data_IF_624866071958
#
_entry.id   IF_624866071958
#
_cell.length_a   1.000
_cell.length_b   1.000
_cell.length_c   1.000
_cell.angle_alpha   90.00
_cell.angle_beta   90.00
_cell.angle_gamma   90.00
#
_symmetry.space_group_name_H-M   'P 1'
#
loop_
_entity.id
_entity.type
_entity.pdbx_description
1 polymer ?
#
# COMPACT_ATOMS: atom_id res chain seq x y z
N UNK A 1 -2.21 -33.62 -21.78
CA UNK A 1 -2.71 -32.54 -21.10
C UNK A 1 -1.90 -30.62 -20.97
N UNK A 2 -3.03 -29.60 -21.85
CA UNK A 2 -2.43 -28.88 -22.36
C UNK A 2 -1.87 -28.02 -20.93
N UNK A 3 -0.81 -27.91 -19.92
CA UNK A 3 -0.76 -27.09 -19.23
C UNK A 3 -0.68 -25.56 -19.36
N UNK A 4 -1.94 -25.22 -18.66
CA UNK A 4 -2.90 -24.05 -18.56
C UNK A 4 -1.63 -23.23 -17.38
N UNK A 5 -0.54 -22.77 -18.59
CA UNK A 5 0.00 -21.87 -16.98
C UNK A 5 -1.02 -20.70 -16.20
N UNK A 6 -0.31 -20.35 -15.05
CA UNK A 6 -0.64 -19.18 -13.93
C UNK A 6 -1.89 -18.18 -15.09
N UNK A 7 -2.89 -17.95 -13.79
CA UNK A 7 -3.87 -16.75 -14.73
C UNK A 7 -4.28 -17.23 -16.16
N UNK A 8 -3.84 -18.24 -16.50
CA UNK A 8 -4.36 -18.74 -18.13
C UNK A 8 -3.18 -17.78 -19.25
N UNK A 9 -2.15 -17.39 -18.34
CA UNK A 9 -0.83 -16.96 -19.29
C UNK A 9 -0.01 -18.36 -19.30
N UNK A 10 0.26 -19.26 -20.33
CA UNK A 10 0.65 -20.68 -20.95
C UNK A 10 2.36 -20.23 -20.72
N UNK A 11 2.82 -19.24 -20.72
CA UNK A 11 4.13 -19.02 -20.18
C UNK A 11 4.76 -18.79 -19.11
N UNK A 12 3.86 -18.48 -17.80
CA UNK A 12 3.85 -18.81 -16.40
C UNK A 12 3.51 -19.88 -15.59
N UNK A 13 4.19 -21.18 -16.40
CA UNK A 13 3.60 -22.66 -15.89
C UNK A 13 5.11 -22.71 -14.89
N UNK A 14 5.99 -21.93 -14.31
CA UNK A 14 7.22 -22.27 -13.77
C UNK A 14 7.58 -21.13 -12.55
N UNK A 15 8.04 -21.07 -11.38
CA UNK A 15 8.97 -20.29 -10.93
C UNK A 15 9.70 -19.07 -12.04
N UNK A 16 10.30 -19.83 -12.20
CA UNK A 16 11.47 -19.71 -13.58
C UNK A 16 11.18 -18.90 -14.19
N UNK A 17 10.17 -19.24 -15.07
CA UNK A 17 9.07 -18.58 -15.78
C UNK A 17 8.72 -17.18 -15.54
N UNK A 18 8.68 -17.06 -14.04
CA UNK A 18 8.05 -15.16 -13.47
C UNK A 18 8.89 -15.02 -14.39
N UNK A 19 10.47 -15.44 -13.45
CA UNK A 19 11.69 -14.54 -13.58
C UNK A 19 11.74 -14.26 -14.84
N UNK A 20 12.02 -14.86 -15.75
CA UNK A 20 11.37 -14.60 -17.33
C UNK A 20 11.24 -13.71 -17.75
N UNK A 21 9.70 -13.10 -17.24
CA UNK A 21 8.61 -12.36 -17.90
C UNK A 21 8.89 -11.14 -16.61
N UNK A 22 9.51 -11.11 -15.64
CA UNK A 22 9.90 -9.95 -14.82
C UNK A 22 11.35 -9.48 -15.50
N UNK A 23 12.63 -10.01 -16.05
CA UNK A 23 13.02 -9.77 -16.90
C UNK A 23 13.35 -8.86 -17.88
N UNK A 24 12.70 -10.03 -18.79
CA UNK A 24 11.79 -9.15 -20.32
C UNK A 24 11.29 -7.94 -19.59
N UNK A 25 10.03 -7.48 -18.99
CA UNK A 25 9.58 -6.31 -18.67
C UNK A 25 10.82 -5.22 -18.15
N UNK A 26 11.71 -5.97 -17.22
CA UNK A 26 12.56 -5.21 -16.79
C UNK A 26 12.99 -4.57 -17.88
N UNK A 27 13.88 -4.88 -18.79
CA UNK A 27 14.54 -5.08 -20.04
C UNK A 27 13.82 -3.94 -21.29
N UNK A 28 12.62 -4.19 -21.38
CA UNK A 28 11.68 -2.93 -22.01
C UNK A 28 11.45 -2.12 -21.76
N UNK A 29 11.17 -2.08 -20.40
CA UNK A 29 11.20 -0.66 -19.36
C UNK A 29 12.55 0.46 -19.15
N UNK A 30 13.29 -0.34 -19.47
CA UNK A 30 14.83 0.16 -19.71
C UNK A 30 15.08 1.17 -21.05
N UNK A 31 15.05 0.28 -21.73
CA UNK A 31 14.60 0.65 -23.04
C UNK A 31 13.86 2.23 -23.23
N UNK A 32 12.82 1.86 -22.71
CA UNK A 32 11.43 3.16 -22.85
C UNK A 32 12.17 4.29 -21.96
N UNK A 33 12.74 3.96 -21.17
CA UNK A 33 13.21 4.86 -20.20
C UNK A 33 14.15 5.68 -20.65
N UNK A 34 14.96 4.99 -21.47
CA UNK A 34 16.47 5.59 -22.09
C UNK A 34 15.63 6.35 -23.70
N UNK A 35 14.70 5.93 -24.18
CA UNK A 35 14.08 6.82 -25.09
C UNK A 35 13.37 8.19 -24.93
N UNK A 36 12.38 8.38 -23.96
CA UNK A 36 11.28 9.15 -23.99
C UNK A 36 12.65 10.23 -23.85
N UNK A 37 13.43 10.26 -23.06
CA UNK A 37 14.46 11.31 -22.57
C UNK A 37 14.61 11.94 -23.99
N UNK A 38 14.90 11.34 -24.96
CA UNK A 38 15.80 11.96 -25.93
C UNK A 38 14.54 12.23 -26.88
N UNK A 39 12.87 12.46 -27.15
CA UNK A 39 11.83 12.86 -27.31
C UNK A 39 12.19 14.55 -27.36
N UNK A 40 12.91 15.11 -26.91
CA UNK A 40 13.18 16.67 -26.50
C UNK A 40 13.70 16.90 -28.06
N UNK A 41 14.54 16.01 -29.02
CA UNK A 41 15.35 16.25 -29.85
C UNK A 41 14.28 16.35 -31.50
N UNK A 42 12.87 15.81 -31.44
CA UNK A 42 11.92 15.79 -32.11
C UNK A 42 10.58 16.12 -31.63
N UNK A 43 10.04 16.86 -32.54
CA UNK A 43 8.89 17.74 -31.84
C UNK A 43 7.94 16.33 -32.59
N UNK A 44 7.99 15.54 -33.13
CA UNK A 44 6.85 14.76 -33.79
C UNK A 44 7.28 13.45 -32.34
N UNK A 45 8.40 13.40 -31.38
CA UNK A 45 8.27 11.93 -30.61
C UNK A 45 7.28 12.85 -29.44
N UNK A 46 7.75 14.50 -29.17
CA UNK A 46 7.28 14.58 -28.03
C UNK A 46 5.48 14.32 -27.83
N UNK A 47 5.17 14.91 -28.97
CA UNK A 47 3.56 14.06 -29.06
C UNK A 47 3.23 12.86 -28.36
N UNK A 48 3.99 11.85 -28.55
CA UNK A 48 4.07 10.40 -27.73
C UNK A 48 4.89 10.22 -26.04
N UNK A 49 4.89 11.28 -25.87
CA UNK A 49 6.08 10.95 -24.03
C UNK A 49 4.82 10.85 -23.14
N UNK A 50 3.66 11.41 -23.13
CA UNK A 50 2.74 10.73 -21.98
C UNK A 50 1.95 9.19 -22.16
N UNK A 51 2.02 9.14 -23.69
CA UNK A 51 1.59 8.05 -23.98
C UNK A 51 3.05 6.61 -23.77
N UNK A 52 4.20 7.07 -23.95
CA UNK A 52 5.36 6.34 -23.55
C UNK A 52 5.45 6.11 -22.05
N UNK A 53 5.42 7.34 -21.47
CA UNK A 53 4.99 7.64 -19.64
C UNK A 53 4.30 6.32 -19.22
N UNK A 54 3.02 6.37 -20.00
CA UNK A 54 1.82 5.53 -19.23
C UNK A 54 2.22 4.36 -19.75
N UNK A 55 2.25 3.79 -20.83
CA UNK A 55 2.74 2.19 -21.18
C UNK A 55 4.05 1.59 -20.64
N UNK A 56 5.40 2.80 -20.27
CA UNK A 56 6.39 2.71 -19.10
C UNK A 56 5.42 1.77 -17.63
N UNK A 57 4.43 2.06 -17.10
CA UNK A 57 3.90 2.34 -15.57
C UNK A 57 3.09 1.04 -15.75
N UNK A 58 1.91 1.05 -16.89
CA UNK A 58 1.73 -0.70 -17.64
C UNK A 58 2.38 -1.96 -17.46
N UNK A 59 3.44 -1.54 -18.19
CA UNK A 59 4.80 -2.64 -17.78
C UNK A 59 5.12 -3.08 -16.80
N UNK A 60 5.24 -2.23 -15.84
CA UNK A 60 5.84 -2.45 -14.44
C UNK A 60 4.72 -3.22 -13.68
N UNK A 61 3.41 -2.12 -13.60
CA UNK A 61 2.75 -2.43 -12.85
C UNK A 61 1.79 -3.83 -13.28
N UNK A 62 1.61 -4.13 -14.23
CA UNK A 62 1.21 -5.72 -14.60
C UNK A 62 2.20 -6.66 -14.28
N UNK A 63 3.36 -6.53 -13.98
CA UNK A 63 3.93 -7.67 -13.20
C UNK A 63 4.08 -7.18 -12.01
N UNK A 64 4.08 -6.31 -11.02
CA UNK A 64 4.52 -6.05 -9.70
C UNK A 64 3.30 -6.49 -9.11
N UNK A 65 1.61 -6.29 -9.76
CA UNK A 65 0.90 -6.54 -8.87
C UNK A 65 0.58 -8.18 -8.86
N UNK A 66 1.23 -8.81 -10.50
CA UNK A 66 1.27 -10.17 -10.55
C UNK A 66 2.00 -11.05 -9.30
N UNK A 67 2.94 -10.37 -9.02
CA UNK A 67 4.14 -10.63 -8.17
C UNK A 67 4.12 -10.16 -6.65
N UNK A 68 3.09 -9.42 -6.15
CA UNK A 68 2.33 -8.80 -4.76
C UNK A 68 1.14 -9.92 -4.65
N UNK A 69 0.34 -10.64 -5.93
CA UNK A 69 -0.36 -11.57 -5.77
C UNK A 69 0.39 -13.02 -5.46
N UNK A 70 1.19 -13.00 -5.98
CA UNK A 70 2.10 -14.60 -6.24
C UNK A 70 2.55 -14.60 -4.68
N UNK A 71 3.35 -13.56 -4.43
CA UNK A 71 3.95 -13.73 -2.81
C UNK A 71 3.08 -14.06 -1.79
N UNK A 72 1.97 -13.28 -1.90
CA UNK A 72 0.60 -13.29 -1.03
C UNK A 72 -0.29 -14.61 -0.73
N UNK A 73 -0.37 -15.01 -2.08
CA UNK A 73 -1.37 -16.01 -2.02
C UNK A 73 -1.32 -17.59 -2.60
N UNK A 74 -0.01 -17.29 -2.95
CA UNK A 74 0.59 -18.87 -4.00
C UNK A 74 0.51 -20.03 -3.01
N UNK A 75 -0.04 -21.21 -2.95
CA UNK A 75 0.68 -21.95 -1.75
C UNK A 75 1.95 -22.88 -1.84
N UNK A 76 2.22 -22.56 -2.99
CA UNK A 76 3.65 -23.48 -3.07
C UNK A 76 4.83 -22.27 -2.99
N UNK A 77 5.39 -22.27 -1.70
CA UNK A 77 6.56 -21.60 -1.36
C UNK A 77 7.82 -21.26 -1.99
N UNK A 78 8.23 -22.16 -3.41
CA UNK A 78 8.81 -21.58 -4.58
C UNK A 78 8.53 -20.42 -5.38
N UNK A 79 7.08 -20.01 -5.71
CA UNK A 79 6.63 -19.34 -6.30
C UNK A 79 6.63 -18.03 -5.61
N UNK A 80 6.00 -18.15 -4.30
CA UNK A 80 6.27 -16.81 -3.06
C UNK A 80 7.95 -16.35 -3.21
N UNK A 81 8.61 -17.34 -3.07
CA UNK A 81 10.23 -16.76 -2.76
C UNK A 81 10.57 -16.19 -4.33
N UNK A 82 10.22 -16.64 -4.93
CA UNK A 82 10.57 -15.67 -6.85
C UNK A 82 9.91 -14.62 -7.02
N UNK A 83 7.93 -14.90 -6.51
CA UNK A 83 7.81 -13.25 -6.34
C UNK A 83 8.36 -12.46 -5.43
N UNK A 84 8.88 -12.81 -4.61
CA UNK A 84 9.16 -11.55 -3.21
C UNK A 84 10.48 -11.07 -4.41
N UNK A 85 11.17 -11.89 -4.57
CA UNK A 85 12.55 -11.48 -5.15
C UNK A 85 12.52 -10.47 -6.43
N UNK A 86 11.84 -10.84 -7.18
CA UNK A 86 11.36 -10.45 -7.81
C UNK A 86 10.47 -8.54 -8.32
N UNK A 87 9.40 -8.86 -7.04
CA UNK A 87 8.80 -7.79 -6.34
C UNK A 87 9.61 -6.87 -5.60
N UNK A 88 10.72 -7.38 -5.05
CA UNK A 88 11.77 -6.15 -4.66
C UNK A 88 12.57 -5.38 -5.59
N UNK A 89 12.87 -6.02 -6.96
CA UNK A 89 14.14 -5.29 -7.76
C UNK A 89 12.67 -4.56 -8.81
N UNK A 90 11.70 -4.80 -9.10
CA UNK A 90 10.52 -3.97 -9.85
C UNK A 90 10.50 -2.90 -9.12
N UNK A 91 10.30 -2.70 -7.17
CA UNK A 91 10.22 -1.82 -6.70
C UNK A 91 11.21 -0.72 -6.73
N UNK A 92 12.32 -1.60 -6.72
CA UNK A 92 13.65 -0.94 -6.76
C UNK A 92 13.42 -0.05 -8.01
N UNK A 93 13.65 -0.58 -9.23
CA UNK A 93 13.52 0.16 -10.55
C UNK A 93 12.32 1.29 -10.66
N UNK A 94 11.01 1.27 -9.76
CA UNK A 94 10.60 2.34 -9.63
C UNK A 94 10.87 3.07 -8.83
N UNK A 95 11.71 2.59 -7.83
CA UNK A 95 12.20 3.71 -6.88
C UNK A 95 13.20 4.58 -7.70
N UNK A 96 14.26 4.32 -8.66
CA UNK A 96 14.93 4.80 -10.07
C UNK A 96 14.27 5.97 -10.54
N UNK A 97 12.90 5.37 -11.45
CA UNK A 97 12.17 5.75 -12.35
C UNK A 97 10.95 7.40 -11.53
N UNK A 98 10.84 7.20 -10.40
CA UNK A 98 10.44 8.22 -9.58
C UNK A 98 11.46 9.04 -9.37
N UNK A 99 12.59 9.23 -9.48
CA UNK A 99 13.81 10.21 -9.18
C UNK A 99 14.49 10.78 -10.56
N UNK A 100 14.02 10.23 -11.53
CA UNK A 100 14.67 9.99 -12.84
C UNK A 100 14.52 11.63 -13.41
N UNK A 101 15.95 12.07 -13.51
CA UNK A 101 15.92 13.72 -14.07
C UNK A 101 15.21 14.04 -15.52
N UNK A 102 15.50 13.01 -16.40
CA UNK A 102 15.85 13.11 -18.12
C UNK A 102 14.03 12.90 -18.32
N UNK A 103 13.42 12.32 -17.48
CA UNK A 103 11.94 11.49 -17.33
C UNK A 103 11.10 13.18 -17.28
N UNK A 104 11.29 13.45 -16.27
CA UNK A 104 10.97 14.81 -15.50
C UNK A 104 10.99 16.12 -16.26
N UNK A 105 12.41 15.65 -16.80
CA UNK A 105 12.49 17.45 -17.87
C UNK A 105 11.85 17.40 -19.29
N UNK A 106 11.74 15.83 -19.57
CA UNK A 106 11.08 16.03 -21.08
C UNK A 106 9.34 15.51 -20.74
N UNK A 107 8.97 15.30 -19.90
CA UNK A 107 7.46 15.49 -19.25
C UNK A 107 7.37 17.09 -19.18
N UNK A 108 8.18 17.84 -18.68
CA UNK A 108 8.20 19.36 -18.43
C UNK A 108 7.87 20.14 -19.73
N UNK A 109 8.77 19.90 -20.57
CA UNK A 109 8.65 20.01 -21.92
C UNK A 109 7.29 20.07 -22.50
N UNK A 110 6.47 18.79 -22.68
CA UNK A 110 5.55 18.61 -23.06
C UNK A 110 4.12 18.97 -22.43
N UNK A 111 4.37 19.76 -20.81
CA UNK A 111 3.11 20.50 -20.47
C UNK A 111 3.49 21.95 -20.63
N UNK A 112 4.70 21.97 -21.33
CA UNK A 112 5.05 23.83 -21.39
C UNK A 112 4.80 24.18 -22.73
N UNK A 113 4.72 23.04 -23.65
CA UNK A 113 4.20 23.46 -25.14
C UNK A 113 2.65 23.36 -25.75
N UNK A 114 2.28 24.44 -25.68
CA UNK A 114 0.56 24.56 -25.88
C UNK A 114 -0.09 24.15 -26.67
N UNK A 115 0.64 23.66 -28.17
CA UNK A 115 0.20 22.94 -29.11
C UNK A 115 0.32 21.40 -28.55
N UNK A 116 1.40 20.88 -28.09
CA UNK A 116 1.34 19.61 -27.44
C UNK A 116 0.22 19.13 -26.76
N UNK A 117 0.16 20.32 -25.56
CA UNK A 117 -0.75 19.97 -24.48
C UNK A 117 -2.28 20.27 -25.15
N UNK A 118 -2.67 20.86 -26.10
CA UNK A 118 -3.82 20.88 -27.13
C UNK A 118 -4.07 19.43 -27.93
N UNK A 119 -3.15 18.87 -27.85
CA UNK A 119 -3.73 17.83 -28.87
C UNK A 119 -3.80 16.54 -27.66
N UNK A 120 -3.46 16.51 -26.34
CA UNK A 120 -4.00 15.37 -25.67
C UNK A 120 -5.49 15.12 -25.30
N UNK A 121 -5.61 13.90 -24.82
CA UNK A 121 -7.18 14.21 -24.66
C UNK A 121 -7.04 14.44 -22.77
N UNK A 122 -8.51 14.99 -22.37
CA UNK A 122 -8.42 15.03 -21.16
C UNK A 122 -8.12 14.38 -20.15
N UNK A 123 -8.21 13.26 -20.22
CA UNK A 123 -7.27 11.74 -19.22
C UNK A 123 -5.91 11.46 -19.79
N UNK A 124 -5.49 11.74 -21.01
CA UNK A 124 -3.66 11.84 -20.95
C UNK A 124 -3.42 13.35 -20.23
N UNK A 125 -3.69 14.43 -20.85
CA UNK A 125 -3.30 15.42 -19.91
C UNK A 125 -3.29 15.53 -18.27
N UNK A 126 -4.75 14.54 -18.19
CA UNK A 126 -4.94 14.58 -16.39
C UNK A 126 -3.50 13.32 -15.74
N UNK A 127 -3.05 11.97 -16.40
CA UNK A 127 -1.89 11.41 -16.52
C UNK A 127 -0.47 12.01 -16.53
N UNK A 128 -0.42 13.03 -17.49
CA UNK A 128 0.67 13.82 -17.26
C UNK A 128 1.01 14.86 -16.32
N UNK A 129 0.14 15.10 -15.92
CA UNK A 129 -0.08 16.11 -14.40
C UNK A 129 0.09 15.24 -13.36
N UNK A 130 -1.06 14.11 -13.04
CA UNK A 130 0.03 12.89 -12.16
C UNK A 130 1.16 12.43 -12.28
N UNK A 131 1.46 12.18 -13.22
CA UNK A 131 3.34 11.78 -13.48
C UNK A 131 4.14 13.13 -13.30
N UNK A 132 3.66 14.32 -13.48
CA UNK A 132 4.36 15.72 -12.89
C UNK A 132 4.44 15.91 -11.39
N UNK A 133 3.20 15.39 -10.43
CA UNK A 133 3.46 15.45 -9.75
C UNK A 133 3.86 14.57 -8.71
N UNK A 134 3.99 13.35 -8.89
CA UNK A 134 5.01 12.07 -8.26
C UNK A 134 6.28 12.32 -8.93
N UNK A 135 7.02 12.98 -9.55
CA UNK A 135 8.32 13.36 -9.93
C UNK A 135 8.67 14.54 -8.57
N UNK A 136 8.38 15.29 -8.43
CA UNK A 136 8.09 16.49 -7.97
C UNK A 136 7.99 16.29 -6.34
N UNK A 137 6.39 15.11 -5.57
CA UNK A 137 6.91 14.79 -4.45
C UNK A 137 7.89 13.25 -4.45
N UNK A 138 8.38 12.84 -5.27
CA UNK A 138 9.83 12.12 -5.04
C UNK A 138 10.97 13.03 -4.37
N UNK A 139 10.85 14.16 -4.30
CA UNK A 139 12.07 15.10 -4.30
C UNK A 139 12.85 15.38 -5.53
N UNK A 140 12.68 15.25 -6.21
CA UNK A 140 13.84 15.62 -7.69
C UNK A 140 14.43 16.66 -7.48
N UNK A 141 13.58 17.91 -6.89
CA UNK A 141 14.34 19.23 -6.58
C UNK A 141 15.07 19.29 -5.31
N UNK A 142 15.68 18.28 -4.89
CA UNK A 142 16.03 17.85 -3.11
C UNK A 142 18.05 17.93 -3.87
N UNK A 143 18.93 18.93 -3.51
CA UNK A 143 19.66 19.36 -3.94
C UNK A 143 20.98 18.37 -4.54
N UNK A 144 21.82 18.77 -5.58
CA UNK A 144 22.88 17.65 -5.83
C UNK A 144 24.21 17.50 -4.40
N UNK A 145 23.41 16.47 -3.59
CA UNK A 145 24.54 16.34 -2.99
C UNK A 145 24.00 15.29 -1.42
N UNK A 146 22.68 15.64 -1.37
CA UNK A 146 21.95 14.87 -0.29
C UNK A 146 21.05 13.30 -0.95
N UNK A 147 20.77 13.31 -2.19
CA UNK A 147 19.76 12.36 -2.62
C UNK A 147 20.41 11.18 -3.25
N UNK A 148 21.44 11.14 -3.81
CA UNK A 148 22.08 9.87 -4.32
C UNK A 148 22.44 8.72 -4.14
N UNK A 149 22.69 8.85 -2.70
CA UNK A 149 23.45 7.49 -1.63
C UNK A 149 22.63 6.90 -0.55
N UNK A 150 21.53 7.91 -0.38
CA UNK A 150 21.09 7.82 1.10
C UNK A 150 19.86 7.37 1.21
N UNK A 151 18.85 7.64 0.38
CA UNK A 151 17.49 7.22 0.47
C UNK A 151 17.27 5.82 -0.41
N UNK A 152 17.77 4.78 0.12
CA UNK A 152 17.37 3.14 0.10
C UNK A 152 16.88 3.38 0.81
N UNK A 153 15.17 3.50 0.33
CA UNK A 153 14.49 2.45 1.20
C UNK A 153 14.53 0.88 1.05
N UNK A 154 15.56 0.85 1.69
CA UNK A 154 15.01 -0.35 2.15
C UNK A 154 14.22 -0.79 3.11
N UNK A 155 13.16 -0.97 1.82
CA UNK A 155 11.58 -0.68 2.86
C UNK A 155 12.24 -1.62 4.06
N UNK A 156 11.02 -0.93 5.40
CA UNK A 156 11.39 -1.34 6.58
C UNK A 156 11.22 -3.25 6.57
N UNK A 157 10.84 -3.54 5.80
CA UNK A 157 10.47 -4.91 5.88
C UNK A 157 11.91 -5.38 5.74
N UNK A 158 12.45 -5.42 4.81
CA UNK A 158 13.75 -5.83 4.11
C UNK A 158 14.70 -5.57 5.18
N UNK A 159 15.13 -4.55 6.05
CA UNK A 159 15.82 -4.51 7.29
C UNK A 159 15.48 -5.58 8.20
N UNK A 160 14.01 -5.66 8.07
CA UNK A 160 13.85 -6.31 9.40
C UNK A 160 13.86 -8.30 8.92
N UNK A 161 13.90 -8.50 7.58
CA UNK A 161 14.32 -9.83 7.33
C UNK A 161 15.63 -10.13 7.25
N UNK A 162 16.59 -9.13 6.44
CA UNK A 162 17.71 -9.83 6.76
C UNK A 162 18.59 -9.19 8.33
N UNK A 163 18.11 -8.84 9.14
CA UNK A 163 18.58 -8.78 10.14
C UNK A 163 17.82 -10.18 11.34
N UNK A 164 16.73 -10.54 11.15
CA UNK A 164 16.36 -11.78 12.12
C UNK A 164 17.24 -12.60 10.48
N UNK A 165 17.93 -13.01 9.61
CA UNK A 165 18.20 -13.89 9.27
C UNK A 165 19.83 -14.42 9.48
N UNK A 166 20.45 -13.10 9.94
CA UNK A 166 22.30 -13.13 10.06
C UNK A 166 22.72 -13.04 11.50
N UNK A 167 21.80 -13.29 12.64
CA UNK A 167 22.84 -12.70 13.94
C UNK A 167 22.63 -13.70 14.45
N UNK A 168 22.26 -15.05 14.79
CA UNK A 168 21.96 -16.00 15.66
C UNK A 168 22.48 -15.93 17.12
N UNK A 169 21.75 -15.05 17.55
CA UNK A 169 21.75 -14.37 19.04
C UNK A 169 20.72 -14.12 19.18
N UNK A 170 20.36 -14.20 20.66
CA UNK A 170 19.63 -14.58 21.86
C UNK A 170 18.38 -13.50 21.45
N UNK A 171 17.27 -13.63 21.27
CA UNK A 171 16.35 -13.29 20.90
C UNK A 171 15.96 -11.29 21.94
N UNK A 172 16.43 -10.50 21.30
CA UNK A 172 15.76 -9.12 21.61
C UNK A 172 14.78 -9.71 21.45
N UNK A 173 13.64 -9.00 21.80
CA UNK A 173 12.37 -8.71 21.42
C UNK A 173 12.14 -7.51 20.27
N UNK A 174 12.10 -7.61 18.88
CA UNK A 174 11.66 -6.59 18.07
C UNK A 174 10.51 -5.92 18.40
N UNK A 175 10.90 -4.80 18.30
CA UNK A 175 9.70 -3.70 18.48
C UNK A 175 8.49 -3.50 17.97
N UNK A 176 8.16 -4.58 16.99
CA UNK A 176 6.86 -4.87 16.06
C UNK A 176 6.81 -6.41 16.50
N UNK A 177 7.22 -7.35 16.99
CA UNK A 177 6.97 -8.38 17.46
C UNK A 177 5.75 -8.75 18.22
N UNK A 178 5.00 -9.27 18.49
CA UNK A 178 4.10 -10.35 19.23
C UNK A 178 4.45 -10.07 20.99
N UNK A 179 5.83 -10.77 20.89
CA UNK A 179 6.53 -10.78 22.55
C UNK A 179 6.65 -9.02 22.82
N UNK A 180 7.07 -7.95 22.48
CA UNK A 180 7.07 -6.93 22.52
C UNK A 180 5.47 -6.08 22.24
N UNK A 181 4.30 -6.43 22.13
CA UNK A 181 3.60 -6.31 22.09
C UNK A 181 2.56 -6.91 23.54
N UNK A 182 3.52 -8.20 23.78
CA UNK A 182 2.90 -8.67 25.36
C UNK A 182 3.65 -7.99 26.60
N UNK A 183 5.07 -7.40 26.11
CA UNK A 183 5.71 -6.79 27.27
C UNK A 183 4.97 -5.43 27.34
N UNK A 184 5.06 -4.61 26.47
CA UNK A 184 3.58 -3.37 26.50
C UNK A 184 2.55 -3.43 27.26
N UNK A 185 1.79 -4.79 27.10
CA UNK A 185 0.37 -4.90 27.63
C UNK A 185 0.53 -6.05 29.16
N UNK A 186 1.30 -6.17 29.09
CA UNK A 186 1.41 -7.88 30.30
C UNK A 186 2.92 -7.52 31.60
N UNK A 187 3.93 -6.35 30.77
CA UNK A 187 4.76 -6.47 32.36
C UNK A 187 4.65 -5.37 33.59
N UNK A 188 4.41 -5.95 34.48
CA UNK A 188 3.95 -4.89 35.36
C UNK A 188 5.28 -3.66 35.83
N UNK A 189 6.86 -4.09 35.77
CA UNK A 189 7.18 -3.17 35.84
C UNK A 189 7.75 -2.35 34.40
N UNK A 190 7.95 -0.90 35.00
CA UNK A 190 7.77 0.29 34.05
C UNK A 190 9.17 -0.03 33.17
N UNK A 191 10.33 -0.20 33.23
CA UNK A 191 11.82 -0.03 32.96
C UNK A 191 11.67 -0.88 32.01
N UNK A 192 11.35 -2.01 31.79
CA UNK A 192 10.72 -3.22 30.03
C UNK A 192 10.41 -2.32 29.02
N UNK A 193 9.16 -1.69 29.25
CA UNK A 193 8.17 -1.21 28.87
C UNK A 193 8.74 0.41 28.52
N UNK A 194 9.62 0.90 29.00
CA UNK A 194 10.25 1.81 28.70
C UNK A 194 11.23 1.90 27.61
N UNK A 195 12.04 0.97 27.99
CA UNK A 195 13.39 0.49 27.17
C UNK A 195 12.72 0.28 25.89
N UNK A 196 11.72 -0.78 25.42
CA UNK A 196 11.12 -1.07 24.15
C UNK A 196 10.93 -0.08 23.74
N UNK A 197 9.75 0.96 24.17
CA UNK A 197 9.54 2.08 23.50
C UNK A 197 10.20 2.79 22.98
N UNK A 198 11.28 2.99 23.92
CA UNK A 198 12.68 4.19 23.63
C UNK A 198 13.41 3.18 22.32
N UNK A 199 13.21 1.98 22.10
CA UNK A 199 14.12 1.06 20.86
C UNK A 199 13.37 1.28 19.63
N UNK A 200 11.81 1.41 19.79
CA UNK A 200 10.85 1.46 18.83
C UNK A 200 10.64 2.75 18.38
N UNK A 201 10.99 3.71 18.86
CA UNK A 201 11.04 4.93 18.37
C UNK A 201 12.42 6.11 18.26
N UNK A 202 13.37 5.79 18.55
CA UNK A 202 14.75 6.03 18.18
C UNK A 202 14.96 6.08 16.67
N UNK A 203 15.37 7.25 15.64
CA UNK A 203 16.13 7.37 14.55
C UNK A 203 17.01 8.21 14.89
N UNK A 204 18.23 8.18 13.64
CA UNK A 204 19.19 9.16 13.46
C UNK A 204 18.97 10.39 13.35
N UNK A 205 19.68 10.63 14.06
CA UNK A 205 19.36 12.63 13.89
C UNK A 205 19.00 12.78 12.29
N UNK A 206 19.91 12.42 10.90
CA UNK A 206 19.88 13.28 10.14
C UNK A 206 18.68 12.43 9.56
N UNK A 207 18.10 11.38 9.95
CA UNK A 207 16.59 10.76 9.20
C UNK A 207 15.40 11.66 10.51
N UNK A 208 16.02 12.40 11.78
CA UNK A 208 14.87 13.01 12.46
C UNK A 208 14.76 14.26 11.59
N UNK A 209 15.78 14.84 10.93
CA UNK A 209 16.16 16.26 10.47
C UNK A 209 15.43 16.48 8.77
N UNK A 210 15.20 14.70 8.22
CA UNK A 210 14.57 15.11 7.04
C UNK A 210 13.45 14.94 7.53
N UNK A 211 12.62 13.82 8.44
CA UNK A 211 11.27 13.88 8.61
C UNK A 211 10.89 15.10 9.35
N UNK A 212 11.25 15.82 9.75
CA UNK A 212 10.80 17.26 9.93
C UNK A 212 10.71 18.33 9.23
N UNK A 213 11.58 17.90 7.65
CA UNK A 213 11.13 19.05 6.62
C UNK A 213 10.81 18.46 6.12
N UNK A 214 10.03 17.55 5.51
CA UNK A 214 9.02 16.93 5.07
C UNK A 214 7.78 17.09 5.98
N UNK A 215 7.44 17.16 6.94
CA UNK A 215 6.64 16.69 7.97
C UNK A 215 6.23 18.79 7.68
N UNK A 216 6.96 19.79 7.54
CA UNK A 216 6.57 20.62 7.63
C UNK A 216 6.75 21.12 6.09
N UNK A 217 6.70 20.77 5.38
CA UNK A 217 6.75 21.03 3.71
C UNK A 217 5.15 20.48 3.59
N UNK A 218 4.40 19.62 4.41
CA UNK A 218 3.01 19.05 4.28
C UNK A 218 2.60 19.91 4.93
N UNK A 219 2.64 20.51 6.35
CA UNK A 219 1.88 21.05 7.61
C UNK A 219 1.01 22.08 7.26
N UNK A 220 1.92 22.96 6.98
CA UNK A 220 0.73 24.53 6.10
C UNK A 220 -0.71 24.11 5.91
N UNK A 221 -0.77 23.14 4.80
CA UNK A 221 -2.16 23.33 4.61
C UNK A 221 -3.42 22.62 5.21
N UNK A 222 -2.51 21.96 6.61
CA UNK A 222 -3.35 21.23 8.09
C UNK A 222 -3.74 21.53 8.47
N UNK A 223 -3.00 22.69 9.43
CA UNK A 223 -3.25 23.02 10.86
C UNK A 223 -4.24 23.66 11.42
N UNK A 224 -4.98 23.85 10.50
CA UNK A 224 -6.53 24.36 10.64
C UNK A 224 -7.27 23.13 11.05
N UNK A 225 -7.47 22.44 10.22
CA UNK A 225 -7.59 20.81 10.69
C UNK A 225 -7.50 20.25 11.85
N UNK A 226 -6.05 20.05 12.27
CA UNK A 226 -5.74 19.59 13.25
C UNK A 226 -5.91 20.23 14.57
N UNK A 227 -6.15 21.41 14.11
CA UNK A 227 -6.34 22.82 15.54
C UNK A 227 -7.70 22.06 15.86
N UNK A 228 -8.53 22.08 14.67
CA UNK A 228 -10.11 22.02 15.08
C UNK A 228 -10.50 20.62 15.79
N UNK A 229 -9.68 19.71 15.07
CA UNK A 229 -9.60 17.57 15.76
C UNK A 229 -9.29 17.83 17.14
N UNK A 230 -7.85 19.08 17.60
CA UNK A 230 -7.48 18.83 18.72
C UNK A 230 -8.10 19.97 19.47
N UNK A 231 -8.85 20.49 19.35
CA UNK A 231 -9.84 21.13 20.12
C UNK A 231 -11.07 20.51 20.71
N UNK A 232 -11.92 19.43 19.69
CA UNK A 232 -12.51 18.72 19.88
C UNK A 232 -12.36 17.35 20.40
N UNK A 233 -11.22 17.25 20.20
CA UNK A 233 -10.74 15.44 21.02
C UNK A 233 -10.51 16.19 22.41
N UNK A 234 -9.92 16.93 22.66
CA UNK A 234 -9.45 17.59 23.69
C UNK A 234 -9.77 16.83 25.41
N UNK A 235 -11.32 17.63 25.17
CA UNK A 235 -12.03 17.04 26.56
C UNK A 235 -12.03 15.44 26.99
N UNK A 236 -12.18 14.35 25.56
CA UNK A 236 -12.22 12.85 25.55
C UNK A 236 -10.29 12.16 26.43
N UNK A 237 -9.91 13.23 25.36
CA UNK A 237 -8.43 12.77 25.63
C UNK A 237 -7.71 13.16 27.10
N UNK A 238 -8.59 13.86 27.57
CA UNK A 238 -7.97 14.47 29.33
C UNK A 238 -8.88 13.31 30.12
N UNK A 239 -9.87 13.05 29.79
CA UNK A 239 -10.90 11.78 30.42
C UNK A 239 -10.02 10.69 30.65
N UNK A 240 -9.71 10.56 29.12
CA UNK A 240 -8.84 8.95 28.80
C UNK A 240 -7.50 9.13 29.94
N UNK A 241 -6.86 9.84 29.80
CA UNK A 241 -5.46 10.16 30.24
C UNK A 241 -5.89 10.44 32.39
N UNK A 242 -6.95 10.73 32.77
CA UNK A 242 -7.24 10.72 33.75
C UNK A 242 -7.34 9.45 34.73
N UNK A 243 -8.07 8.43 33.73
CA UNK A 243 -8.39 7.12 33.75
C UNK A 243 -7.03 6.40 33.60
N UNK A 244 -6.08 6.58 33.02
CA UNK A 244 -4.84 6.15 33.17
C UNK A 244 -3.78 6.24 34.10
N UNK A 245 -3.90 7.78 34.76
CA UNK A 245 -3.45 7.75 35.59
C UNK A 245 -4.00 7.52 36.95
N UNK A 246 -5.22 7.48 36.95
CA UNK A 246 -5.90 6.66 38.36
C UNK A 246 -5.63 5.56 38.56
N UNK A 247 -5.32 4.54 37.18
CA UNK A 247 -5.01 3.56 37.13
C UNK A 247 -3.58 3.12 37.57
N UNK A 248 -2.52 3.90 37.02
CA UNK A 248 -1.20 4.13 37.40
C UNK A 248 -1.16 4.41 38.83
N UNK A 249 -1.58 4.63 39.64
CA UNK A 249 -1.53 5.19 40.52
C UNK A 249 -2.24 4.29 41.81
N UNK A 250 -3.10 3.21 41.64
CA UNK A 250 -3.65 2.43 41.78
C UNK A 250 -2.33 1.51 42.17
N UNK A 251 -1.96 1.10 40.94
CA UNK A 251 -0.62 -0.24 40.85
C UNK A 251 0.30 0.09 41.34
N UNK A 252 0.81 1.58 41.58
CA UNK A 252 2.43 1.74 41.91
C UNK A 252 2.08 2.47 42.72
N UNK A 253 0.91 2.70 44.10
CA UNK A 253 0.78 2.80 45.13
C UNK A 253 1.27 4.48 45.22
N UNK A 254 0.76 5.06 44.62
CA UNK A 254 1.52 6.47 44.57
C UNK A 254 0.68 7.70 44.81
N UNK A 255 1.32 8.71 45.29
CA UNK A 255 0.62 10.20 44.91
C UNK A 255 -0.21 10.44 43.71
N UNK A 256 -1.79 10.98 43.80
CA UNK A 256 -2.70 11.01 43.11
C UNK A 256 -1.94 11.81 41.92
N UNK A 257 -2.35 11.95 40.50
CA UNK A 257 -2.13 12.82 39.01
C UNK A 257 -0.84 12.58 38.88
N UNK A 258 -0.29 11.38 38.91
CA UNK A 258 1.06 11.01 38.00
C UNK A 258 1.12 10.59 37.17
N UNK A 259 2.11 11.84 35.85
CA UNK A 259 1.80 12.05 34.49
C UNK A 259 2.05 10.14 33.92
N UNK A 260 1.13 9.96 32.57
CA UNK A 260 0.96 8.93 32.26
C UNK A 260 1.99 9.29 31.12
N UNK A 261 2.99 7.95 30.84
CA UNK A 261 3.74 7.72 29.81
C UNK A 261 3.62 7.32 28.77
N UNK A 262 4.36 7.68 27.33
CA UNK A 262 4.23 6.90 26.25
C UNK A 262 4.15 5.24 26.27
N UNK A 263 5.12 4.99 27.23
CA UNK A 263 5.00 3.21 27.32
C UNK A 263 3.87 3.16 28.58
N UNK A 264 3.24 3.56 28.90
CA UNK A 264 2.12 3.56 30.06
C UNK A 264 0.40 2.91 29.22
N UNK A 265 0.62 3.58 28.11
CA UNK A 265 -0.77 3.05 27.37
C UNK A 265 -1.71 1.97 27.41
N UNK A 266 -0.58 0.88 27.14
CA UNK A 266 -0.97 -0.19 26.77
C UNK A 266 -1.39 -1.11 27.60
N UNK A 267 -0.66 -0.98 28.84
CA UNK A 267 -0.58 -1.63 30.22
C UNK A 267 -1.76 -1.15 30.57
N UNK A 268 -2.28 0.36 31.29
CA UNK A 268 -3.22 0.71 31.50
C UNK A 268 -4.61 0.75 30.69
N UNK A 269 -4.30 0.76 29.58
CA UNK A 269 -5.38 1.36 28.82
C UNK A 269 -5.56 -0.65 28.01
N UNK A 270 -5.68 -1.88 28.63
CA UNK A 270 -5.87 -3.01 28.35
C UNK A 270 -7.41 -3.03 27.25
N UNK A 271 -7.23 -3.91 26.57
CA UNK A 271 -8.08 -4.11 25.24
C UNK A 271 -9.55 -4.17 26.37
N UNK A 272 -10.28 -3.26 25.91
CA UNK A 272 -12.09 -3.95 26.93
C UNK A 272 -12.14 -5.23 27.08
N UNK A 273 -12.33 -6.32 27.81
CA UNK A 273 -12.25 -8.25 28.07
C UNK A 273 -13.51 -8.26 26.88
N UNK A 274 -13.33 -8.68 25.87
CA UNK A 274 -14.87 -8.60 24.96
C UNK A 274 -16.24 -8.68 25.49
N UNK A 275 -16.77 -8.35 24.85
CA UNK A 275 -18.54 -8.16 25.51
C UNK A 275 -18.82 -10.06 25.22
N UNK A 276 -19.66 -10.19 26.26
CA UNK A 276 -20.14 -11.67 25.98
C UNK A 276 -20.57 -11.92 24.70
N UNK A 277 -20.02 -12.49 23.68
CA UNK A 277 -20.84 -12.85 23.15
C UNK A 277 -21.99 -13.11 22.43
N UNK A 278 -22.48 -11.54 21.91
CA UNK A 278 -23.84 -11.81 21.15
C UNK A 278 -23.99 -12.93 20.13
N UNK A 279 -25.16 -13.27 20.93
CA UNK A 279 -25.85 -14.62 19.82
C UNK A 279 -25.91 -14.32 18.68
N UNK A 280 -24.92 -13.96 17.97
CA UNK A 280 -25.10 -13.40 16.25
C UNK A 280 -25.54 -15.08 15.56
N UNK A 281 -26.55 -14.75 14.34
CA UNK A 281 -27.22 -15.92 13.62
C UNK A 281 -25.31 -16.45 12.55
N UNK A 282 -25.29 -17.38 12.54
CA UNK A 282 -23.87 -18.13 12.20
C UNK A 282 -23.57 -17.14 10.42
N UNK A 283 -23.02 -16.56 10.89
CA UNK A 283 -22.17 -16.06 9.84
C UNK A 283 -21.21 -16.69 8.60
N UNK A 284 -21.87 -17.50 8.26
CA UNK A 284 -21.51 -18.22 6.91
C UNK A 284 -21.12 -17.27 5.67
N UNK A 285 -19.89 -18.08 5.12
CA UNK A 285 -19.17 -17.35 4.01
C UNK A 285 -20.64 -16.88 2.92
N UNK A 286 -21.49 -17.98 2.80
CA UNK A 286 -22.05 -17.95 1.59
C UNK A 286 -23.24 -16.89 1.90
N UNK A 287 -23.91 -16.68 3.02
CA UNK A 287 -24.32 -15.79 4.08
C UNK A 287 -24.26 -14.13 3.72
N UNK A 288 -22.71 -14.17 3.77
CA UNK A 288 -22.36 -12.40 3.84
C UNK A 288 -22.34 -12.40 2.32
N UNK A 289 -21.93 -13.35 1.08
CA UNK A 289 -21.94 -13.14 0.18
C UNK A 289 -22.87 -12.71 -0.74
N UNK A 290 -24.34 -13.62 0.15
CA UNK A 290 -25.42 -12.63 -0.63
C UNK A 290 -25.99 -12.02 -0.34
N UNK A 291 -25.49 -11.09 1.24
CA UNK A 291 -25.91 -10.39 1.73
C UNK A 291 -25.10 -8.98 0.92
N UNK A 292 -23.96 -8.59 0.75
CA UNK A 292 -22.81 -8.14 -0.11
C UNK A 292 -23.35 -7.41 -1.48
N UNK A 293 -23.96 -8.78 -2.34
CA UNK A 293 -24.52 -9.19 -3.84
C UNK A 293 -25.86 -8.55 -3.60
N UNK A 294 -26.17 -8.48 -2.51
CA UNK A 294 -27.93 -7.78 -2.46
C UNK A 294 -27.70 -6.24 -2.35
N UNK A 295 -26.29 -5.80 -1.36
CA UNK A 295 -26.13 -4.37 -1.17
C UNK A 295 -25.54 -3.56 -2.52
N UNK A 296 -24.70 -4.55 -2.88
CA UNK A 296 -24.05 -4.26 -4.57
C UNK A 296 -25.16 -3.91 -5.60
N UNK A 297 -26.10 -4.59 -5.39
CA UNK A 297 -27.40 -4.35 -6.57
C UNK A 297 -28.33 -3.18 -5.96
N UNK A 298 -28.30 -2.87 -4.87
CA UNK A 298 -29.54 -1.85 -4.50
C UNK A 298 -28.77 -0.65 -4.94
N UNK A 299 -27.43 -0.53 -4.51
CA UNK A 299 -26.39 1.08 -4.32
C UNK A 299 -26.12 1.08 -6.14
N UNK A 300 -25.87 -0.01 -6.08
CA UNK A 300 -24.84 0.47 -8.12
C UNK A 300 -25.35 -0.48 -8.76
N UNK A 301 -26.49 -1.08 -8.86
CA UNK A 301 -27.09 -2.32 -9.85
C UNK A 301 -26.20 -3.43 -10.43
N UNK A 302 -25.31 -3.58 -9.10
CA UNK A 302 -24.19 -4.68 -9.36
C UNK A 302 -24.31 -6.12 -9.09
N UNK A 303 -24.67 -7.31 -9.71
CA UNK A 303 -24.99 -8.47 -8.53
C UNK A 303 -23.21 -9.37 -9.10
N UNK A 304 -23.29 -9.93 -7.84
CA UNK A 304 -21.77 -11.37 -7.53
C UNK A 304 -22.50 -12.39 -8.02
N UNK A 305 -22.04 -13.33 -9.43
CA UNK A 305 -22.26 -14.32 -9.15
C UNK A 305 -20.79 -15.31 -9.34
N UNK A 306 -20.71 -16.45 -8.49
CA UNK A 306 -19.98 -17.61 -8.23
C UNK A 306 -19.61 -17.80 -10.23
N UNK A 307 -18.97 -17.94 -10.14
CA UNK A 307 -18.14 -18.56 -11.21
C UNK A 307 -16.89 -20.07 -11.11
N UNK A 308 -17.24 -20.84 -12.18
CA UNK A 308 -16.73 -21.83 -11.72
C UNK A 308 -15.02 -22.07 -12.93
N UNK A 309 -14.61 -21.93 -11.66
CA UNK A 309 -13.17 -21.15 -12.05
C UNK A 309 -12.47 -22.31 -13.40
N UNK A 310 -12.14 -21.93 -14.16
CA UNK A 310 -11.11 -22.99 -15.68
C UNK A 310 -9.90 -23.02 -14.63
N UNK A 311 -9.16 -24.72 -15.26
CA UNK A 311 -7.74 -24.91 -14.99
C UNK A 311 -6.97 -24.18 -15.59
N UNK A 312 -6.10 -23.65 -13.99
CA UNK A 312 -4.92 -22.18 -14.66
C UNK A 312 -5.29 -20.72 -14.39
N UNK A 313 -6.84 -20.24 -13.92
CA UNK A 313 -7.35 -19.16 -13.69
C UNK A 313 -6.50 -19.12 -12.63
N UNK A 314 -7.01 -20.03 -11.36
CA UNK A 314 -6.54 -19.03 -10.11
C UNK A 314 -5.05 -20.09 -9.02
N UNK A 315 -4.45 -19.96 -8.47
CA UNK A 315 -3.00 -20.05 -8.30
C UNK A 315 -3.43 -21.75 -7.07
N UNK A 316 -4.20 -21.29 -6.87
CA UNK A 316 -4.88 -22.80 -5.92
C UNK A 316 -6.51 -23.04 -5.63
N UNK A 317 -7.18 -24.56 -5.39
CA UNK A 317 -7.81 -25.00 -5.58
C UNK A 317 -8.97 -24.35 -4.73
N UNK A 318 -8.43 -23.60 -3.65
CA UNK A 318 -9.59 -23.22 -2.35
C UNK A 318 -10.29 -21.72 -2.94
N UNK A 319 -9.01 -21.08 -4.78
CA UNK A 319 -9.72 -19.71 -4.89
C UNK A 319 -10.95 -19.94 -5.57
N UNK A 320 -12.28 -19.07 -5.18
CA UNK A 320 -13.27 -18.83 -5.41
C UNK A 320 -13.09 -17.33 -6.33
N UNK A 321 -13.64 -17.50 -8.10
CA UNK A 321 -13.77 -16.63 -8.76
C UNK A 321 -14.89 -15.85 -9.24
N UNK A 322 -15.49 -14.74 -9.02
CA UNK A 322 -17.09 -14.12 -9.11
C UNK A 322 -16.56 -12.99 -10.52
N UNK A 323 -17.16 -13.38 -11.25
CA UNK A 323 -18.13 -12.29 -12.09
C UNK A 323 -18.75 -11.06 -11.97
N UNK A 324 -18.51 -9.55 -11.88
CA UNK A 324 -19.59 -9.22 -11.38
C UNK A 324 -20.79 -8.76 -13.01
N UNK A 325 -22.09 -8.67 -12.63
CA UNK A 325 -22.70 -8.24 -13.37
C UNK A 325 -23.58 -7.22 -13.15
N UNK A 326 -23.30 -6.26 -14.73
CA UNK A 326 -24.17 -5.07 -14.83
C UNK A 326 -25.99 -5.87 -14.94
N UNK A 327 -26.97 -5.66 -14.39
CA UNK A 327 -28.03 -6.18 -14.53
C UNK A 327 -28.60 -4.67 -15.37
N UNK A 328 -29.17 -4.48 -16.69
CA UNK A 328 -29.09 -3.30 -17.43
C UNK A 328 -30.60 -2.95 -16.40
N UNK A 329 -31.07 -1.94 -16.53
CA UNK A 329 -32.54 -1.28 -16.33
C UNK A 329 -33.29 -2.24 -16.84
N UNK A 330 -34.56 -2.65 -15.71
CA UNK A 330 -35.66 -3.18 -16.42
C UNK A 330 -36.47 -2.18 -17.17
N UNK A 331 -36.26 -2.53 -18.18
CA UNK A 331 -37.07 -1.49 -19.08
C UNK A 331 -38.41 -2.27 -18.95
N UNK A 332 -39.77 -1.48 -18.23
CA UNK A 332 -40.89 -2.19 -17.82
C UNK A 332 -42.17 -1.77 -19.11
N UNK A 333 -41.72 -3.37 -19.68
CA UNK A 333 -43.01 -3.72 -20.35
C UNK A 333 -44.46 -4.16 -19.66
N UNK A 334 -45.11 -2.92 -19.73
CA UNK A 334 -46.83 -2.98 -18.90
C UNK A 334 -46.97 -3.78 -19.91
N UNK A 335 -47.60 -5.05 -19.67
CA UNK A 335 -48.78 -6.02 -20.05
C UNK A 335 -49.79 -5.68 -20.61
N UNK A 336 -50.15 -5.50 -21.63
CA UNK A 336 -51.34 -4.35 -21.97
C UNK A 336 -52.35 -5.84 -21.61
N UNK A 337 -53.59 -5.27 -21.28
CA UNK A 337 -54.45 -6.44 -21.28
C UNK A 337 -55.08 -6.48 -22.67
N UNK A 338 -55.31 -7.97 -23.08
CA UNK A 338 -56.14 -7.80 -24.13
C UNK A 338 -57.15 -9.29 -23.46
N UNK A 339 -58.43 -8.90 -23.01
CA UNK A 339 -59.40 -9.33 -22.81
C UNK A 339 -60.23 -9.48 -24.70
N UNK A 340 -60.36 -11.08 -24.75
CA UNK A 340 -61.27 -11.32 -25.68
C UNK A 340 -61.18 -12.99 -25.85
#
# INVERSE_FOLDING_TARGET
MNSTGLFNYPSLSTPLAFNALADSTLRRAQLLTERVPRARGSRSELFKVVKNLDTLSDLLCGVIDLAELLRNAHPDRAWVRCADGEYEKLCEFMNILNTHVGLHEVLHAVLSDREVVKSLTPEDHQTALMFWRDFEKSGIDLLPGAAKQGIKDMGMGARLRLQAQFTQRHLLAHSGSLQAQMIMRSAPAEEPRRKLYMAANASTPEHIETLEKLLHARGENVQRFLDALMDYTRPYARSALRTLSIRKQAHLNTAPFRMVQAWDCDYYHPPEPPAPPAKLPPLTLGRVFMGLSRLFQNLYGVSLRLSDGTPGEAPGPDFGSYHPRCDGARSGQRKGQTTH
#
